data_IF_621709034309
#
_entry.id   IF_621709034309
#
_cell.length_a   1.000
_cell.length_b   1.000
_cell.length_c   1.000
_cell.angle_alpha   90.00
_cell.angle_beta   90.00
_cell.angle_gamma   90.00
#
_symmetry.space_group_name_H-M   'P 1'
#
loop_
_entity.id
_entity.type
_entity.pdbx_description
1 polymer ?
#
# COMPACT_ATOMS: atom_id res chain seq x y z
N UNK A 1 11.40 -26.71 -53.08
CA UNK A 1 11.19 -26.23 -52.53
C UNK A 1 11.08 -25.92 -51.59
N UNK A 2 11.35 -25.47 -51.15
CA UNK A 2 11.40 -25.05 -50.41
C UNK A 2 10.84 -23.86 -49.20
N UNK A 3 10.88 -24.18 -48.76
CA UNK A 3 10.79 -23.33 -48.09
C UNK A 3 10.62 -23.02 -47.07
N UNK A 4 10.76 -22.49 -46.67
CA UNK A 4 10.30 -22.63 -45.99
C UNK A 4 10.36 -22.20 -45.06
N UNK A 5 10.46 -21.63 -44.46
CA UNK A 5 10.32 -20.82 -44.12
C UNK A 5 10.40 -20.45 -43.04
N UNK A 6 10.23 -20.42 -42.74
CA UNK A 6 9.73 -20.20 -41.89
C UNK A 6 9.40 -19.94 -40.82
N UNK A 7 9.79 -19.39 -40.59
CA UNK A 7 9.41 -18.78 -39.95
C UNK A 7 8.90 -18.51 -38.46
N UNK A 8 9.24 -18.63 -38.03
CA UNK A 8 9.25 -17.88 -37.07
C UNK A 8 9.29 -17.94 -36.28
N UNK A 9 9.53 -17.23 -36.44
CA UNK A 9 9.58 -15.92 -35.49
C UNK A 9 8.92 -16.18 -35.14
N UNK A 10 8.69 -15.82 -34.63
CA UNK A 10 7.46 -15.26 -33.36
C UNK A 10 7.97 -15.29 -32.31
N UNK A 11 8.34 -15.53 -32.30
CA UNK A 11 8.46 -15.50 -30.51
C UNK A 11 8.73 -14.56 -29.82
N UNK A 12 8.80 -14.14 -30.43
CA UNK A 12 9.15 -13.93 -29.09
C UNK A 12 8.65 -12.98 -28.80
N UNK A 13 8.59 -11.95 -28.51
CA UNK A 13 7.58 -11.39 -27.80
C UNK A 13 7.54 -11.55 -26.62
N UNK A 14 7.54 -11.88 -26.34
CA UNK A 14 7.09 -12.16 -25.10
C UNK A 14 7.83 -11.97 -24.38
N UNK A 15 7.94 -11.59 -23.89
CA UNK A 15 8.33 -11.39 -22.62
C UNK A 15 8.40 -10.69 -22.32
N UNK A 16 8.56 -9.70 -22.42
CA UNK A 16 8.19 -9.10 -21.25
C UNK A 16 7.51 -8.79 -20.26
N UNK A 17 7.43 -8.65 -19.86
CA UNK A 17 6.17 -8.77 -19.75
C UNK A 17 6.69 -9.10 -18.26
N UNK A 18 6.57 -8.99 -17.90
CA UNK A 18 6.44 -9.16 -16.73
C UNK A 18 7.26 -8.79 -15.58
N UNK A 19 7.34 -7.56 -15.47
CA UNK A 19 7.44 -7.38 -14.54
C UNK A 19 6.88 -6.27 -14.04
N UNK A 20 6.24 -7.02 -12.85
CA UNK A 20 5.39 -6.16 -12.13
C UNK A 20 5.76 -5.79 -11.47
N UNK A 21 7.84 -5.19 -11.33
CA UNK A 21 8.08 -3.70 -10.97
C UNK A 21 7.83 -2.83 -11.70
N UNK A 22 7.24 -2.91 -12.57
CA UNK A 22 7.21 -1.81 -13.55
C UNK A 22 6.73 -0.32 -12.54
N UNK A 23 7.25 0.76 -12.55
CA UNK A 23 6.54 2.23 -12.01
C UNK A 23 5.28 2.20 -11.92
N UNK A 24 4.60 1.93 -13.07
CA UNK A 24 3.23 2.41 -13.07
C UNK A 24 1.97 1.24 -12.22
N UNK A 25 3.14 -0.53 -12.07
CA UNK A 25 2.20 -1.14 -11.47
C UNK A 25 2.31 -1.10 -9.86
N UNK A 26 3.86 -0.22 -9.61
CA UNK A 26 3.86 0.03 -7.87
C UNK A 26 2.96 1.49 -7.68
N UNK A 27 2.99 2.39 -8.81
CA UNK A 27 1.47 3.36 -8.71
C UNK A 27 0.51 2.69 -8.24
N UNK A 28 -0.29 1.80 -8.88
CA UNK A 28 -1.39 1.28 -9.02
C UNK A 28 -1.38 0.62 -7.70
N UNK A 29 -0.21 -0.01 -7.53
CA UNK A 29 -0.41 -1.03 -6.26
C UNK A 29 -0.68 0.21 -4.89
N UNK A 30 0.08 0.93 -4.78
CA UNK A 30 0.25 2.09 -3.66
C UNK A 30 -1.48 3.02 -3.51
N UNK A 31 -1.50 2.77 -4.70
CA UNK A 31 -3.29 3.69 -4.60
C UNK A 31 -4.30 2.83 -4.01
N UNK A 32 -4.06 1.88 -4.56
CA UNK A 32 -5.07 0.58 -3.92
C UNK A 32 -4.64 0.38 -2.23
N UNK A 33 -3.35 -0.13 -2.09
CA UNK A 33 -2.97 0.50 -0.46
C UNK A 33 -3.72 1.77 -0.13
N UNK A 34 -3.54 2.61 -0.59
CA UNK A 34 -3.84 3.98 0.35
C UNK A 34 -5.67 4.09 0.68
N UNK A 35 -5.92 3.59 -0.85
CA UNK A 35 -7.56 3.58 -0.15
C UNK A 35 -8.23 2.61 0.13
N UNK A 36 -7.88 1.45 0.63
CA UNK A 36 -7.74 0.18 1.78
C UNK A 36 -7.33 0.90 3.15
N UNK A 37 -6.83 1.57 3.41
CA UNK A 37 -6.17 2.03 4.19
C UNK A 37 -6.92 3.55 5.03
N UNK A 38 -7.24 4.26 3.89
CA UNK A 38 -8.34 4.90 3.95
C UNK A 38 -9.78 4.73 4.91
N UNK A 39 -10.20 3.58 4.15
CA UNK A 39 -11.10 2.88 3.99
C UNK A 39 -11.30 2.63 5.69
N UNK A 40 -10.42 1.96 6.07
CA UNK A 40 -10.24 1.00 7.30
C UNK A 40 -10.11 2.01 8.73
N UNK A 41 -9.92 3.30 8.12
CA UNK A 41 -9.64 4.11 9.63
C UNK A 41 -10.72 4.99 10.10
N UNK A 42 -10.38 4.80 11.62
CA UNK A 42 -11.27 5.42 12.68
C UNK A 42 -11.18 7.00 12.55
N UNK A 43 -10.19 7.38 12.04
CA UNK A 43 -9.98 8.93 11.86
C UNK A 43 -10.92 9.91 10.37
N UNK A 44 -11.32 11.20 10.94
CA UNK A 44 -11.73 11.59 10.29
C UNK A 44 -11.01 12.79 8.83
N UNK A 45 -11.02 12.55 8.25
CA UNK A 45 -10.39 13.15 7.15
C UNK A 45 -8.72 12.92 6.92
N UNK A 46 -8.92 11.06 7.26
CA UNK A 46 -7.53 11.16 7.67
C UNK A 46 -7.01 10.90 5.89
N UNK A 47 -5.15 10.62 5.86
CA UNK A 47 -4.36 11.18 4.84
C UNK A 47 -3.08 10.29 5.34
N UNK A 48 -2.44 9.78 4.31
CA UNK A 48 -1.08 9.06 4.65
C UNK A 48 -0.10 10.48 5.12
N UNK A 49 0.71 10.17 5.62
CA UNK A 49 1.74 10.25 6.07
C UNK A 49 3.14 10.02 5.86
N UNK A 50 3.72 10.25 4.46
CA UNK A 50 5.18 10.29 4.85
C UNK A 50 4.53 9.20 3.38
N UNK A 51 5.59 8.13 2.87
CA UNK A 51 6.00 6.87 1.98
C UNK A 51 5.12 5.36 2.74
N UNK A 52 4.62 4.93 1.93
CA UNK A 52 4.20 3.32 2.26
C UNK A 52 5.51 2.82 2.47
N UNK A 53 5.52 1.64 4.00
CA UNK A 53 6.82 1.22 3.75
C UNK A 53 6.34 -0.84 3.46
N UNK A 54 7.28 -1.02 2.65
CA UNK A 54 7.58 -2.39 2.54
C UNK A 54 8.07 -3.69 3.41
N UNK A 55 7.36 -4.47 3.32
CA UNK A 55 7.44 -5.95 4.49
C UNK A 55 8.45 -6.71 3.31
N UNK A 56 8.83 -7.63 4.20
CA UNK A 56 9.58 -8.67 3.37
C UNK A 56 8.42 -9.23 2.65
N UNK A 57 8.31 -9.86 1.03
CA UNK A 57 7.28 -10.60 0.42
C UNK A 57 6.46 -11.97 1.44
N UNK A 58 7.58 -12.30 2.13
CA UNK A 58 7.63 -13.38 3.00
C UNK A 58 6.41 -13.11 4.09
N UNK A 59 6.27 -11.83 4.57
CA UNK A 59 5.57 -11.16 5.43
C UNK A 59 4.22 -10.51 4.57
N UNK A 60 4.07 -10.33 3.90
CA UNK A 60 3.31 -9.75 3.19
C UNK A 60 2.38 -8.75 3.13
N UNK A 61 3.24 -7.66 3.87
CA UNK A 61 2.81 -6.52 4.22
C UNK A 61 2.84 -5.32 3.88
N UNK A 62 1.89 -3.86 3.60
CA UNK A 62 2.21 -3.26 3.68
C UNK A 62 1.87 -1.84 4.53
N UNK A 63 3.28 -1.20 5.27
CA UNK A 63 2.34 -0.42 6.09
C UNK A 63 2.51 1.25 5.69
N UNK A 64 1.45 1.62 6.85
CA UNK A 64 0.66 3.17 6.31
C UNK A 64 1.00 3.75 7.41
N UNK A 65 1.14 4.82 7.68
CA UNK A 65 0.76 5.80 8.95
C UNK A 65 -0.29 6.86 7.85
N UNK A 66 -1.43 7.11 9.02
CA UNK A 66 -2.07 7.86 8.75
C UNK A 66 -2.66 8.93 9.54
N UNK A 67 -3.04 10.15 9.51
CA UNK A 67 -3.00 11.27 9.77
C UNK A 67 -4.46 11.59 10.14
N UNK A 68 -5.35 11.78 10.79
CA UNK A 68 -6.49 12.84 11.15
C UNK A 68 -7.34 13.30 11.92
N UNK A 69 -8.49 13.59 12.22
CA UNK A 69 -9.02 14.11 13.91
C UNK A 69 -9.57 12.68 13.96
N UNK A 70 -9.67 12.80 15.68
CA UNK A 70 -10.76 12.10 15.98
C UNK A 70 -12.00 12.33 16.10
N UNK A 71 -12.75 11.57 15.40
CA UNK A 71 -14.10 11.81 14.87
C UNK A 71 -15.15 11.94 16.83
N UNK A 72 -14.62 11.53 17.91
CA UNK A 72 -15.47 11.82 18.75
C UNK A 72 -15.57 13.11 19.69
N UNK A 73 -16.46 13.78 19.50
CA UNK A 73 -16.72 14.80 20.45
C UNK A 73 -16.20 15.23 21.20
N UNK A 74 -15.71 14.29 22.33
CA UNK A 74 -14.71 15.01 23.28
C UNK A 74 -13.30 15.02 23.26
N UNK A 75 -13.07 14.46 22.19
CA UNK A 75 -12.14 14.68 21.47
C UNK A 75 -11.69 16.19 21.15
N UNK A 76 -12.91 16.88 20.87
CA UNK A 76 -12.40 17.91 20.01
C UNK A 76 -11.36 18.42 19.01
N UNK A 77 -12.02 17.35 17.90
CA UNK A 77 -11.13 17.85 16.97
C UNK A 77 -9.71 17.38 17.34
N UNK A 78 -9.06 16.61 18.00
CA UNK A 78 -7.60 16.52 17.90
C UNK A 78 -6.97 15.48 17.34
N UNK A 79 -5.90 15.84 16.82
CA UNK A 79 -5.45 15.11 15.56
C UNK A 79 -4.89 13.73 16.38
N UNK A 80 -4.39 12.70 15.51
CA UNK A 80 -4.38 11.27 15.56
C UNK A 80 -4.00 10.70 14.25
N UNK A 81 -2.90 9.49 14.79
CA UNK A 81 -2.33 8.97 14.10
C UNK A 81 -2.14 7.51 13.93
N UNK A 82 -2.77 6.87 12.91
CA UNK A 82 -3.07 5.31 12.61
C UNK A 82 -1.96 4.95 11.94
N UNK A 83 -1.54 3.40 12.75
CA UNK A 83 -0.87 3.00 11.63
C UNK A 83 -2.20 1.78 10.95
N UNK A 84 -1.22 1.60 9.63
CA UNK A 84 -2.31 0.72 8.83
C UNK A 84 -1.84 -0.33 8.44
N UNK A 85 -2.13 -1.53 8.18
CA UNK A 85 -1.13 -2.81 7.70
C UNK A 85 -1.93 -3.33 6.73
N UNK A 86 -1.53 -3.31 5.51
CA UNK A 86 -2.52 -3.65 4.59
C UNK A 86 -2.23 -4.84 4.30
N UNK A 87 -2.84 -6.10 4.35
CA UNK A 87 -2.45 -7.49 3.54
C UNK A 87 -2.35 -7.52 2.14
N UNK A 88 -1.20 -8.10 1.66
CA UNK A 88 -1.22 -8.33 0.26
C UNK A 88 -2.01 -9.61 0.03
N UNK A 89 -2.19 -10.62 0.67
CA UNK A 89 -2.63 -12.19 0.81
C UNK A 89 -4.11 -11.75 0.58
N UNK A 90 -4.59 -11.42 1.37
CA UNK A 90 -6.10 -10.77 1.72
C UNK A 90 -6.59 -9.63 1.44
N UNK A 91 -5.92 -8.69 0.51
CA UNK A 91 -6.32 -7.43 0.14
C UNK A 91 -7.33 -7.25 1.33
N UNK A 92 -6.69 -6.91 2.42
CA UNK A 92 -7.59 -6.26 3.89
C UNK A 92 -6.81 -5.24 4.28
N UNK A 93 -6.94 -4.22 5.11
CA UNK A 93 -5.97 -3.44 5.62
C UNK A 93 -6.58 -3.39 6.94
N UNK A 94 -5.50 -2.94 7.99
CA UNK A 94 -6.25 -3.16 9.24
C UNK A 94 -5.51 -2.01 10.15
N UNK A 95 -5.76 -1.10 11.13
CA UNK A 95 -5.43 -0.35 11.71
C UNK A 95 -5.66 -0.21 13.39
N UNK A 96 -4.68 0.30 13.46
CA UNK A 96 -4.62 0.66 14.84
C UNK A 96 -3.67 2.41 15.20
N UNK A 97 -3.48 2.42 16.74
CA UNK A 97 -3.44 3.58 17.00
C UNK A 97 -1.98 3.75 16.97
N UNK A 98 -0.99 4.26 16.35
CA UNK A 98 0.43 4.78 16.39
C UNK A 98 0.49 5.46 17.54
N UNK A 99 0.14 6.20 18.32
CA UNK A 99 0.47 6.72 19.57
C UNK A 99 0.64 6.06 20.57
N UNK A 100 0.00 4.71 20.97
CA UNK A 100 0.29 4.06 21.53
C UNK A 100 1.57 3.18 21.62
N UNK A 101 2.49 2.92 20.41
CA UNK A 101 3.15 2.55 20.26
C UNK A 101 4.51 3.43 19.94
N UNK A 102 4.39 4.41 19.69
CA UNK A 102 5.41 5.27 19.16
C UNK A 102 6.27 5.83 20.64
N UNK A 103 7.66 5.78 20.64
CA UNK A 103 7.85 6.40 22.16
C UNK A 103 8.02 7.76 22.10
N UNK A 104 7.73 8.14 23.68
CA UNK A 104 8.02 9.42 23.82
C UNK A 104 8.47 10.12 24.54
N UNK A 105 8.62 11.05 23.74
CA UNK A 105 9.96 12.06 24.16
C UNK A 105 9.28 12.89 25.60
N UNK A 106 8.49 12.96 26.24
CA UNK A 106 8.48 13.88 27.14
C UNK A 106 9.39 14.01 28.07
N UNK A 107 9.63 14.85 27.93
CA UNK A 107 11.32 15.20 29.29
C UNK A 107 10.59 14.57 30.58
#
# INVERSE_FOLDING_TARGET
MKTLSLSLLCLTALASQAHASSPDAWAAYDKTVLASCTRASGLKDAKPVGSPAQFDDRVGYTAVLLQGQYPQKHMKGQQGTELCLYSKKSKTAFVTEWDSIRPTTKP
#
